data_IF_060981253798
#
_entry.id   IF_060981253798
#
_cell.length_a   1.000
_cell.length_b   1.000
_cell.length_c   1.000
_cell.angle_alpha   90.00
_cell.angle_beta   90.00
_cell.angle_gamma   90.00
#
_symmetry.space_group_name_H-M   'P 1'
#
loop_
_entity.id
_entity.type
_entity.pdbx_description
1 polymer ?
#
# COMPACT_ATOMS: atom_id res chain seq x y z
N UNK A 1 -12.95 3.29 -22.21
CA UNK A 1 -12.04 4.51 -22.77
C UNK A 1 -12.05 4.67 -24.24
N UNK A 2 -12.19 6.02 -24.58
CA UNK A 2 -12.24 6.86 -26.02
C UNK A 2 -10.43 7.08 -26.59
N UNK A 3 -10.22 6.72 -27.18
CA UNK A 3 -8.97 7.31 -28.04
C UNK A 3 -9.00 7.66 -29.68
N UNK A 4 -8.43 7.72 -30.43
CA UNK A 4 -8.42 7.74 -31.58
C UNK A 4 -7.07 6.75 -32.44
N UNK A 5 -6.91 6.14 -33.38
CA UNK A 5 -5.54 5.57 -33.89
C UNK A 5 -4.86 6.60 -34.69
N UNK A 6 -3.62 6.49 -35.49
CA UNK A 6 -2.87 7.09 -36.55
C UNK A 6 -3.74 7.76 -37.07
N UNK A 7 -4.82 6.97 -37.80
CA UNK A 7 -5.82 7.13 -38.89
C UNK A 7 -7.37 8.23 -38.72
N UNK A 8 -6.97 8.56 -36.91
CA UNK A 8 -8.01 9.16 -36.76
C UNK A 8 -9.54 8.81 -36.33
N UNK A 9 -9.79 7.30 -36.37
CA UNK A 9 -10.81 6.32 -36.34
C UNK A 9 -10.89 6.00 -34.38
N UNK A 10 -12.13 6.30 -33.97
CA UNK A 10 -12.51 6.40 -32.46
C UNK A 10 -11.86 4.77 -32.37
N UNK A 11 -11.43 5.00 -31.54
CA UNK A 11 -11.25 3.32 -30.46
C UNK A 11 -11.41 3.03 -29.27
N UNK A 12 -12.95 2.32 -29.15
CA UNK A 12 -13.30 1.97 -27.23
C UNK A 12 -12.29 1.17 -27.49
N UNK A 13 -11.70 1.19 -25.62
CA UNK A 13 -10.79 0.16 -25.06
C UNK A 13 -11.92 0.28 -23.79
N UNK A 14 -12.30 -1.22 -23.24
CA UNK A 14 -12.30 -1.40 -21.85
C UNK A 14 -11.04 -1.52 -21.44
N UNK A 15 -10.55 -1.16 -20.69
CA UNK A 15 -9.54 -1.37 -19.70
C UNK A 15 -9.90 -1.48 -17.94
N UNK A 16 -11.16 -1.28 -17.81
CA UNK A 16 -11.56 -1.98 -16.48
C UNK A 16 -11.41 -3.53 -16.35
N UNK A 17 -11.53 -3.89 -17.13
CA UNK A 17 -12.05 -5.26 -17.00
C UNK A 17 -13.56 -5.64 -16.26
N UNK A 18 -14.06 -4.59 -15.76
CA UNK A 18 -15.61 -4.77 -15.23
C UNK A 18 -16.41 -5.08 -16.18
N UNK A 19 -16.75 -6.41 -15.85
CA UNK A 19 -17.92 -7.13 -16.92
C UNK A 19 -18.47 -6.66 -18.15
N UNK A 20 -18.28 -7.63 -19.27
CA UNK A 20 -18.90 -7.35 -20.50
C UNK A 20 -18.05 -8.13 -21.28
N UNK A 21 -18.81 -8.41 -22.33
CA UNK A 21 -18.35 -9.15 -23.27
C UNK A 21 -16.81 -8.78 -23.99
N UNK A 22 -16.54 -7.80 -24.15
CA UNK A 22 -14.73 -7.47 -24.40
C UNK A 22 -13.52 -7.55 -23.91
N UNK A 23 -13.60 -8.37 -22.47
CA UNK A 23 -12.51 -8.64 -21.82
C UNK A 23 -11.59 -9.18 -22.53
N UNK A 24 -10.58 -8.22 -22.04
CA UNK A 24 -9.18 -8.39 -23.43
C UNK A 24 -8.33 -9.24 -22.97
N UNK A 25 -8.42 -9.15 -21.51
CA UNK A 25 -7.24 -10.00 -20.37
C UNK A 25 -8.01 -10.65 -19.17
N UNK A 26 -7.48 -11.60 -19.15
CA UNK A 26 -7.85 -12.50 -17.86
C UNK A 26 -7.59 -11.96 -16.45
N UNK A 27 -6.63 -10.48 -16.44
CA UNK A 27 -6.77 -9.82 -15.48
C UNK A 27 -6.43 -8.28 -15.36
N UNK A 28 -6.43 -7.25 -14.41
CA UNK A 28 -6.32 -5.90 -14.64
C UNK A 28 -5.24 -4.84 -14.84
N UNK A 29 -4.24 -5.65 -14.95
CA UNK A 29 -2.90 -5.16 -15.16
C UNK A 29 -2.52 -4.94 -16.49
N UNK A 30 -1.74 -3.69 -16.67
CA UNK A 30 -1.70 -2.77 -18.04
C UNK A 30 -0.27 -2.70 -17.95
N UNK A 31 0.64 -2.56 -19.15
CA UNK A 31 1.79 -2.38 -19.43
C UNK A 31 2.02 -1.00 -20.44
N UNK A 32 2.48 0.42 -20.03
CA UNK A 32 2.30 0.98 -20.92
C UNK A 32 3.98 1.53 -21.27
N UNK A 33 4.18 1.21 -22.34
CA UNK A 33 5.51 1.10 -23.10
C UNK A 33 5.25 2.56 -23.81
N UNK A 34 6.89 3.36 -24.42
CA UNK A 34 6.68 4.12 -25.20
C UNK A 34 7.82 4.85 -24.71
N UNK A 35 9.01 5.69 -25.43
CA UNK A 35 10.09 6.64 -25.47
C UNK A 35 9.63 7.81 -24.46
N UNK A 36 10.58 8.69 -23.67
CA UNK A 36 10.16 9.88 -23.37
C UNK A 36 9.90 11.06 -24.98
N UNK A 37 8.94 11.83 -24.63
CA UNK A 37 8.35 12.52 -24.94
C UNK A 37 7.14 11.79 -26.17
N UNK A 38 6.65 10.59 -26.03
CA UNK A 38 5.71 9.63 -26.48
C UNK A 38 4.26 10.08 -26.13
N UNK A 39 3.85 10.50 -25.18
CA UNK A 39 2.73 10.72 -24.95
C UNK A 39 2.40 9.92 -23.58
N UNK A 40 2.96 8.94 -22.83
CA UNK A 40 2.81 8.27 -22.02
C UNK A 40 1.67 8.54 -21.08
N UNK A 41 2.42 10.01 -20.14
CA UNK A 41 1.86 10.33 -19.10
C UNK A 41 0.13 11.19 -19.86
N UNK A 42 0.74 11.84 -20.63
CA UNK A 42 -1.10 12.25 -21.13
C UNK A 42 -1.60 10.83 -21.47
N UNK A 43 -1.62 10.08 -22.15
CA UNK A 43 -2.05 8.86 -21.83
C UNK A 43 -2.90 8.36 -20.32
N UNK A 44 -2.11 8.28 -19.58
CA UNK A 44 -2.42 7.83 -18.09
C UNK A 44 -3.35 8.69 -17.42
N UNK A 45 -3.20 10.52 -17.79
CA UNK A 45 -3.99 11.25 -17.61
C UNK A 45 -5.26 11.26 -17.90
N UNK A 46 -5.38 10.79 -19.20
CA UNK A 46 -6.80 10.39 -20.04
C UNK A 46 -7.86 9.25 -19.27
N UNK A 47 -6.64 7.93 -19.00
CA UNK A 47 -7.41 6.89 -18.33
C UNK A 47 -7.57 6.94 -17.20
N UNK A 48 -6.71 8.13 -16.01
CA UNK A 48 -7.11 8.33 -14.83
C UNK A 48 -8.32 8.82 -14.41
N UNK A 49 -9.09 10.14 -15.06
CA UNK A 49 -9.95 10.91 -15.87
C UNK A 49 -10.89 9.77 -16.18
N UNK A 50 -11.21 9.56 -16.94
CA UNK A 50 -12.22 8.68 -17.31
C UNK A 50 -12.60 7.01 -16.41
N UNK A 51 -11.52 6.83 -15.41
CA UNK A 51 -11.88 5.97 -14.02
C UNK A 51 -12.50 6.56 -13.38
N UNK A 52 -12.34 8.09 -12.93
CA UNK A 52 -12.64 8.79 -11.86
C UNK A 52 -13.83 8.89 -12.12
N UNK A 53 -14.33 9.39 -13.71
CA UNK A 53 -15.74 9.80 -13.43
C UNK A 53 -16.54 8.36 -13.84
N UNK A 54 -15.86 7.32 -13.23
CA UNK A 54 -16.77 6.06 -13.37
C UNK A 54 -16.65 5.52 -11.85
N UNK A 55 -16.73 6.45 -10.98
CA UNK A 55 -16.46 5.89 -9.05
C UNK A 55 -15.82 5.41 -8.84
N UNK A 56 -14.75 5.08 -9.45
CA UNK A 56 -13.26 4.37 -9.14
C UNK A 56 -12.18 5.01 -8.07
N UNK A 57 -11.90 4.79 -7.37
CA UNK A 57 -10.91 5.31 -6.55
C UNK A 57 -9.57 4.84 -6.67
N UNK A 58 -8.55 5.89 -6.85
CA UNK A 58 -7.26 5.85 -7.46
C UNK A 58 -6.32 6.56 -6.76
N UNK A 59 -5.21 5.55 -6.78
CA UNK A 59 -4.20 5.61 -6.24
C UNK A 59 -2.71 5.64 -7.41
N UNK A 60 -2.18 6.76 -6.97
CA UNK A 60 -1.03 7.34 -8.45
C UNK A 60 0.20 7.07 -7.51
N UNK A 61 1.29 6.55 -7.88
CA UNK A 61 2.64 6.26 -7.84
C UNK A 61 3.54 6.61 -8.89
N UNK A 62 4.15 8.25 -8.68
CA UNK A 62 5.09 8.54 -9.46
C UNK A 62 6.47 9.29 -9.14
N UNK A 63 7.23 9.29 -10.12
CA UNK A 63 8.58 9.78 -9.74
C UNK A 63 8.75 11.18 -9.99
N UNK A 64 8.03 11.49 -11.56
CA UNK A 64 7.95 13.16 -12.37
C UNK A 64 6.98 14.00 -11.76
N UNK A 65 6.36 14.09 -11.06
CA UNK A 65 5.40 15.02 -11.08
C UNK A 65 3.93 15.09 -11.92
N UNK A 66 3.95 14.11 -12.67
CA UNK A 66 3.26 14.34 -13.94
C UNK A 66 1.42 14.39 -13.61
N UNK A 67 0.69 14.32 -12.48
CA UNK A 67 0.01 14.08 -11.75
C UNK A 67 -0.80 15.12 -11.20
N UNK A 68 -0.05 15.88 -10.68
CA UNK A 68 -0.28 16.66 -9.48
C UNK A 68 -1.05 17.94 -9.90
N UNK A 69 -1.24 18.50 -11.04
CA UNK A 69 -2.49 19.19 -11.49
C UNK A 69 -4.01 18.35 -11.77
N UNK A 70 -4.06 16.58 -11.98
CA UNK A 70 -4.89 16.79 -12.11
C UNK A 70 -5.37 15.81 -11.03
N UNK A 71 -4.69 15.41 -9.77
CA UNK A 71 -4.61 15.11 -8.32
C UNK A 71 -5.52 16.57 -7.65
N UNK A 72 -4.83 17.64 -7.80
CA UNK A 72 -5.33 18.64 -7.31
C UNK A 72 -7.27 19.11 -8.39
N UNK A 73 -7.02 18.98 -9.37
CA UNK A 73 -8.21 19.03 -10.02
C UNK A 73 -10.08 18.58 -9.36
N UNK A 74 -9.22 16.97 -9.31
CA UNK A 74 -10.39 16.04 -8.74
C UNK A 74 -10.35 16.27 -6.92
N UNK A 75 -9.51 17.17 -6.79
CA UNK A 75 -9.71 17.56 -5.35
C UNK A 75 -9.35 16.63 -4.14
N UNK A 76 -8.05 15.52 -4.96
CA UNK A 76 -7.53 14.30 -4.41
C UNK A 76 -6.41 14.79 -3.27
N UNK A 77 -5.65 13.83 -3.07
CA UNK A 77 -4.69 14.16 -1.84
C UNK A 77 -3.33 13.75 -2.34
N UNK A 78 -2.62 14.89 -2.87
CA UNK A 78 -1.22 14.74 -3.46
C UNK A 78 0.10 14.74 -2.09
N UNK A 79 0.78 14.53 -2.49
CA UNK A 79 2.05 13.67 -1.32
C UNK A 79 2.89 14.01 -1.74
N UNK A 80 3.98 14.64 -2.14
CA UNK A 80 5.40 14.55 -2.54
C UNK A 80 6.41 14.08 -0.97
N UNK A 81 7.26 13.57 -1.59
CA UNK A 81 8.34 13.07 -0.49
C UNK A 81 9.76 14.10 -1.12
N UNK A 82 10.23 14.54 -0.76
CA UNK A 82 11.91 15.17 -0.95
C UNK A 82 12.53 15.15 0.41
N UNK A 83 14.04 15.26 0.23
CA UNK A 83 14.69 14.72 1.42
C UNK A 83 14.84 16.15 2.76
N UNK A 84 14.14 17.12 2.45
CA UNK A 84 14.18 18.27 3.30
C UNK A 84 12.66 17.81 4.17
N UNK A 85 11.68 17.18 3.61
CA UNK A 85 10.44 16.83 3.65
C UNK A 85 10.13 15.40 3.52
N UNK A 86 10.10 14.61 4.27
CA UNK A 86 9.74 13.26 4.54
C UNK A 86 8.29 13.05 4.86
N UNK A 87 8.37 12.35 4.04
CA UNK A 87 6.34 11.67 4.25
C UNK A 87 7.14 10.61 5.56
N UNK A 88 6.51 11.15 6.74
CA UNK A 88 6.24 10.69 7.66
C UNK A 88 4.77 9.78 8.15
N UNK A 89 4.72 8.51 8.26
CA UNK A 89 3.41 7.82 8.45
C UNK A 89 3.65 7.00 9.52
N UNK A 90 2.62 6.39 10.57
CA UNK A 90 2.91 6.28 11.55
C UNK A 90 2.16 4.70 11.24
N UNK A 91 2.63 3.43 10.34
CA UNK A 91 1.27 2.56 10.55
C UNK A 91 1.38 1.45 11.40
N UNK A 92 1.85 1.87 12.90
CA UNK A 92 1.34 1.75 13.63
C UNK A 92 -0.31 2.01 14.29
N UNK A 93 -0.04 3.04 14.00
CA UNK A 93 -1.22 4.09 14.64
C UNK A 93 -2.77 3.61 13.80
N UNK A 94 -3.09 2.55 14.61
CA UNK A 94 -4.31 2.25 13.90
C UNK A 94 -5.48 1.88 15.02
N UNK A 95 -6.87 2.23 14.57
CA UNK A 95 -8.24 2.32 15.74
C UNK A 95 -8.76 0.60 15.37
N UNK A 96 -9.25 0.48 16.52
CA UNK A 96 -9.82 -1.02 16.83
C UNK A 96 -10.73 -1.41 15.52
N UNK A 97 -11.49 -0.68 15.27
CA UNK A 97 -12.60 -0.82 14.69
C UNK A 97 -11.80 -1.35 12.72
N UNK A 98 -10.74 -0.77 12.90
CA UNK A 98 -9.68 -1.25 11.19
C UNK A 98 -8.85 -2.55 12.05
N UNK A 99 -8.71 -3.17 12.92
CA UNK A 99 -7.43 -3.78 12.99
C UNK A 99 -8.45 -4.96 12.85
N UNK A 100 -7.52 -5.69 11.82
CA UNK A 100 -8.08 -6.88 11.05
C UNK A 100 -6.38 -7.64 10.73
N UNK A 101 -6.93 -9.25 9.94
CA UNK A 101 -6.12 -9.75 9.51
C UNK A 101 -4.84 -9.46 8.68
N UNK A 102 -5.70 -8.33 7.56
CA UNK A 102 -4.43 -7.51 6.78
C UNK A 102 -3.71 -6.50 6.95
N UNK A 103 -4.49 -5.71 8.16
CA UNK A 103 -3.31 -5.15 8.98
C UNK A 103 -1.96 -5.87 10.00
N UNK A 104 -2.81 -6.84 10.20
CA UNK A 104 -2.09 -7.45 11.37
C UNK A 104 -0.36 -8.19 9.70
N UNK A 105 -1.02 -8.66 8.75
CA UNK A 105 -0.10 -8.87 7.78
C UNK A 105 0.99 -8.71 7.51
N UNK A 106 0.24 -6.83 6.78
CA UNK A 106 1.06 -5.81 6.67
C UNK A 106 2.38 -5.19 7.36
N UNK A 107 1.90 -4.93 9.29
CA UNK A 107 2.90 -4.63 10.13
C UNK A 107 4.03 -5.86 10.46
N UNK A 108 3.33 -6.91 10.30
CA UNK A 108 4.27 -8.52 10.04
C UNK A 108 5.13 -8.50 9.40
N UNK A 109 5.17 -8.30 7.77
CA UNK A 109 5.82 -8.10 6.62
C UNK A 109 6.41 -6.74 7.09
N UNK A 110 6.30 -5.67 7.63
CA UNK A 110 6.92 -4.46 7.77
C UNK A 110 7.97 -4.48 8.91
N UNK A 111 7.94 -5.13 9.78
CA UNK A 111 9.07 -5.51 11.09
C UNK A 111 9.97 -6.95 10.43
N UNK A 112 9.38 -7.55 10.10
CA UNK A 112 9.59 -8.56 8.74
C UNK A 112 11.28 -8.36 7.75
N UNK A 113 10.46 -6.67 7.22
CA UNK A 113 11.59 -6.31 6.41
C UNK A 113 12.49 -5.13 7.17
N UNK A 114 11.97 -4.45 8.03
CA UNK A 114 12.87 -3.90 9.49
C UNK A 114 13.91 -4.62 9.61
N UNK A 115 13.82 -6.02 10.19
CA UNK A 115 14.31 -6.71 10.87
C UNK A 115 15.99 -7.60 9.85
N UNK A 116 15.22 -7.90 8.79
CA UNK A 116 15.84 -8.71 8.02
C UNK A 116 16.42 -8.53 6.72
N UNK A 117 15.90 -6.93 6.08
CA UNK A 117 16.05 -6.54 5.25
C UNK A 117 15.33 -7.28 4.33
N UNK A 118 15.26 -6.65 2.57
CA UNK A 118 14.44 -7.27 1.92
C UNK A 118 15.03 -8.77 1.26
N UNK A 119 16.20 -9.08 1.92
CA UNK A 119 16.84 -10.61 0.83
C UNK A 119 16.68 -11.35 2.09
N UNK A 120 16.50 -11.10 3.49
CA UNK A 120 16.22 -12.00 4.78
C UNK A 120 15.29 -12.85 4.18
N UNK A 121 15.47 -14.10 5.08
CA UNK A 121 14.76 -15.44 4.55
C UNK A 121 14.16 -15.49 6.24
N UNK A 122 12.32 -15.21 6.53
CA UNK A 122 11.67 -15.60 7.49
C UNK A 122 11.74 -17.47 7.96
N UNK A 123 11.69 -17.80 8.75
CA UNK A 123 11.18 -19.13 8.87
C UNK A 123 10.17 -18.85 9.63
N UNK A 124 9.26 -20.18 9.24
CA UNK A 124 7.61 -20.33 10.20
C UNK A 124 7.73 -20.37 11.76
N UNK A 125 8.95 -20.60 12.60
CA UNK A 125 8.65 -19.78 13.73
C UNK A 125 8.87 -18.74 14.09
N UNK A 126 9.71 -17.93 13.38
CA UNK A 126 9.98 -16.75 13.47
C UNK A 126 8.50 -15.59 12.68
N UNK A 127 7.92 -16.33 11.96
CA UNK A 127 6.59 -15.35 11.40
C UNK A 127 5.48 -15.43 12.72
N UNK A 128 5.99 -16.76 12.96
CA UNK A 128 4.24 -16.81 14.28
C UNK A 128 4.73 -16.46 15.26
N UNK A 129 6.00 -16.41 15.59
CA UNK A 129 6.42 -15.21 16.97
C UNK A 129 6.36 -13.68 16.67
N UNK A 130 6.92 -13.04 15.41
CA UNK A 130 6.44 -11.77 15.44
C UNK A 130 4.89 -11.57 15.15
N UNK A 131 4.15 -12.72 14.79
CA UNK A 131 2.25 -12.50 14.28
C UNK A 131 2.08 -12.19 16.25
N UNK A 132 2.53 -13.21 17.09
CA UNK A 132 1.89 -13.17 18.46
C UNK A 132 2.55 -12.20 19.13
N UNK A 133 3.93 -11.58 18.74
CA UNK A 133 3.83 -10.35 19.82
C UNK A 133 3.43 -8.85 19.22
N UNK A 134 2.77 -8.87 17.83
CA UNK A 134 1.97 -8.04 17.01
C UNK A 134 0.70 -8.10 18.34
N UNK A 135 0.14 -9.06 17.88
CA UNK A 135 -1.01 -9.46 18.63
C UNK A 135 -1.73 -8.71 20.33
N UNK A 136 -0.30 -9.07 21.04
CA UNK A 136 -0.46 -8.69 22.49
C UNK A 136 -0.15 -7.47 22.48
N UNK A 137 0.64 -6.86 21.16
CA UNK A 137 0.95 -5.91 21.55
C UNK A 137 -0.27 -4.67 21.55
N UNK A 138 -0.96 -4.89 20.63
CA UNK A 138 -2.38 -4.50 20.08
C UNK A 138 -3.29 -4.82 20.97
N UNK A 139 -3.27 -5.90 21.71
CA UNK A 139 -4.29 -6.01 23.02
C UNK A 139 -4.19 -5.29 24.24
N UNK A 140 -2.41 -5.25 24.43
CA UNK A 140 -2.06 -4.41 25.50
C UNK A 140 -2.70 -2.85 25.15
N UNK A 141 -2.54 -2.57 24.31
CA UNK A 141 -3.07 -1.04 23.96
C UNK A 141 -4.70 -0.90 24.19
N UNK A 142 -5.12 -2.19 23.30
CA UNK A 142 -6.58 -1.74 23.38
C UNK A 142 -7.35 -1.96 24.87
N UNK A 143 -6.95 -3.25 25.21
CA UNK A 143 -7.34 -3.75 26.71
C UNK A 143 -6.68 -3.69 27.39
N UNK A 144 -5.82 -3.80 27.84
CA UNK A 144 -5.00 -3.70 29.00
C UNK A 144 -4.55 -2.20 30.04
N UNK A 145 -4.25 -1.47 28.46
CA UNK A 145 -3.86 0.21 28.25
C UNK A 145 -2.46 0.15 29.09
N UNK A 146 -1.55 -0.90 28.48
CA UNK A 146 -0.22 -0.89 29.24
C UNK A 146 0.99 -0.19 28.26
N UNK A 147 0.47 -0.08 27.11
CA UNK A 147 0.72 0.65 26.00
C UNK A 147 0.08 2.11 26.09
N UNK A 148 0.77 3.04 26.03
CA UNK A 148 0.16 4.29 26.22
C UNK A 148 -0.12 4.91 24.64
N UNK A 149 0.83 4.91 23.66
CA UNK A 149 1.06 5.10 21.95
C UNK A 149 1.28 4.09 21.38
N UNK A 150 0.41 4.03 20.15
CA UNK A 150 0.71 2.99 19.22
C UNK A 150 1.62 3.77 18.22
N UNK A 151 2.86 3.12 17.92
CA UNK A 151 3.89 3.68 17.35
C UNK A 151 5.20 2.86 17.26
N UNK A 152 6.29 2.74 16.22
CA UNK A 152 7.46 1.82 16.12
C UNK A 152 8.16 1.47 17.38
N UNK A 153 8.40 2.55 18.19
CA UNK A 153 9.35 2.72 19.80
C UNK A 153 8.60 2.26 20.51
N UNK A 154 7.40 2.09 20.79
CA UNK A 154 6.52 1.25 21.93
C UNK A 154 6.25 0.02 21.73
N UNK A 155 6.34 -0.37 20.39
CA UNK A 155 6.26 -1.55 20.07
C UNK A 155 7.45 -1.98 19.93
N UNK A 156 8.77 -1.51 19.57
CA UNK A 156 10.17 -1.89 20.31
C UNK A 156 10.43 -2.27 21.35
N UNK A 157 10.04 -1.54 22.57
CA UNK A 157 9.77 -1.91 24.04
C UNK A 157 9.43 -2.69 24.14
N UNK A 158 7.82 -2.54 23.89
CA UNK A 158 7.26 -4.24 24.20
C UNK A 158 8.21 -5.19 23.65
N UNK A 159 8.06 -5.11 22.56
CA UNK A 159 8.82 -6.40 21.73
C UNK A 159 9.87 -7.14 22.82
N UNK A 160 10.87 -6.25 23.43
CA UNK A 160 12.09 -6.43 23.44
C UNK A 160 11.98 -6.94 24.89
N UNK A 161 10.99 -6.32 25.64
CA UNK A 161 10.71 -7.24 26.86
C UNK A 161 9.53 -8.23 26.97
N UNK A 162 8.60 -9.05 25.84
CA UNK A 162 8.17 -9.87 25.51
C UNK A 162 8.18 -10.64 25.01
N UNK A 163 8.79 -10.85 24.22
CA UNK A 163 9.36 -11.83 22.76
C UNK A 163 10.44 -12.91 23.84
N UNK A 164 11.62 -12.13 24.53
CA UNK A 164 12.19 -13.43 25.67
C UNK A 164 11.08 -15.09 26.24
N UNK A 165 10.24 -14.45 26.72
CA UNK A 165 8.78 -15.17 27.72
C UNK A 165 8.28 -15.69 26.71
N UNK A 166 7.72 -15.43 25.13
CA UNK A 166 7.23 -16.03 24.31
C UNK A 166 7.96 -17.04 23.90
N UNK A 167 9.53 -16.77 23.58
CA UNK A 167 10.28 -18.00 23.11
C UNK A 167 10.12 -18.91 24.71
N UNK A 168 11.00 -18.70 25.31
CA UNK A 168 10.24 -19.34 27.28
C UNK A 168 9.14 -20.21 26.45
N UNK A 169 8.04 -19.83 26.64
CA UNK A 169 6.58 -20.16 26.94
C UNK A 169 6.44 -21.15 25.72
N UNK A 170 7.46 -21.33 24.75
CA UNK A 170 7.18 -22.18 23.60
C UNK A 170 8.27 -23.14 23.17
N UNK A 171 9.35 -22.98 24.40
CA UNK A 171 10.16 -23.71 24.05
C UNK A 171 11.36 -23.81 23.43
N UNK A 172 11.51 -22.56 23.03
CA UNK A 172 12.72 -22.24 22.28
C UNK A 172 13.88 -21.36 23.23
#
# INVERSE_FOLDING_TARGET
VYYTDRQGVPVAIDISGKEGRNKLTDNSNFFVLGPSGSGKSFYVNSMVRQAHEQDTDIVLVDTGNSYEGLCEYFGGKYISYTEEHPITMNPFKIKREEWNIEKLGFLKNLVMLIWKGSQGTVSKTEDRLIEQVINEYYDAYFTTKRVSNLCFNTFYEFSTERLPKICEENGL
#
